data_IF_305083107729
#
_entry.id   IF_305083107729
#
_cell.length_a   1.000
_cell.length_b   1.000
_cell.length_c   1.000
_cell.angle_alpha   90.00
_cell.angle_beta   90.00
_cell.angle_gamma   90.00
#
_symmetry.space_group_name_H-M   'P 1'
#
loop_
_entity.id
_entity.type
_entity.pdbx_description
1 polymer ?
#
# COMPACT_ATOMS: atom_id res chain seq x y z
N UNK A 1 -40.23 -64.64 -21.19
CA UNK A 1 -38.92 -64.06 -20.90
C UNK A 1 -38.41 -62.54 -21.66
N UNK A 2 -38.02 -63.19 -22.44
CA UNK A 2 -37.79 -61.56 -23.60
C UNK A 2 -38.38 -60.73 -23.26
N UNK A 3 -39.17 -60.17 -23.06
CA UNK A 3 -40.54 -59.13 -22.71
C UNK A 3 -39.70 -58.65 -21.28
N UNK A 4 -39.47 -59.40 -20.57
CA UNK A 4 -39.50 -58.96 -18.94
C UNK A 4 -38.21 -58.09 -18.76
N UNK A 5 -36.67 -58.82 -20.24
CA UNK A 5 -35.25 -58.67 -20.12
C UNK A 5 -35.24 -56.99 -20.68
N UNK A 6 -36.63 -57.18 -21.54
CA UNK A 6 -36.57 -55.82 -22.25
C UNK A 6 -36.62 -54.38 -21.38
N UNK A 7 -37.81 -54.59 -20.56
CA UNK A 7 -38.24 -53.72 -19.45
C UNK A 7 -37.24 -53.65 -18.26
N UNK A 8 -36.54 -54.73 -18.02
CA UNK A 8 -35.62 -54.35 -17.47
C UNK A 8 -34.43 -53.39 -17.78
N UNK A 9 -34.17 -53.36 -18.80
CA UNK A 9 -32.58 -52.68 -19.69
C UNK A 9 -33.35 -51.53 -19.79
N UNK A 10 -34.89 -51.18 -20.13
CA UNK A 10 -35.02 -49.43 -20.63
C UNK A 10 -34.93 -48.93 -19.34
N UNK A 11 -35.54 -49.76 -17.95
CA UNK A 11 -35.34 -49.40 -16.68
C UNK A 11 -34.26 -48.81 -15.99
N UNK A 12 -33.12 -50.07 -16.27
CA UNK A 12 -31.57 -49.64 -16.25
C UNK A 12 -31.18 -48.51 -16.76
N UNK A 13 -31.21 -48.20 -18.37
CA UNK A 13 -31.44 -47.16 -19.11
C UNK A 13 -31.72 -45.72 -18.45
N UNK A 14 -32.89 -45.91 -18.28
CA UNK A 14 -33.65 -44.73 -17.81
C UNK A 14 -32.53 -43.98 -16.06
N UNK A 15 -32.43 -44.88 -15.27
CA UNK A 15 -31.31 -44.61 -13.97
C UNK A 15 -30.28 -44.13 -14.19
N UNK A 16 -29.75 -44.88 -15.21
CA UNK A 16 -28.38 -44.64 -15.80
C UNK A 16 -28.37 -42.75 -16.66
N UNK A 17 -29.46 -42.75 -17.06
CA UNK A 17 -30.03 -41.19 -17.61
C UNK A 17 -30.23 -40.04 -17.13
N UNK A 18 -30.92 -40.73 -15.93
CA UNK A 18 -31.69 -39.86 -14.43
C UNK A 18 -30.38 -39.46 -13.59
N UNK A 19 -29.79 -40.52 -13.12
CA UNK A 19 -28.31 -40.23 -12.49
C UNK A 19 -27.14 -39.15 -13.19
N UNK A 20 -27.38 -39.38 -14.55
CA UNK A 20 -26.50 -38.08 -15.21
C UNK A 20 -26.73 -36.85 -15.56
N UNK A 21 -28.14 -36.94 -15.59
CA UNK A 21 -28.81 -35.53 -15.12
C UNK A 21 -28.64 -34.84 -14.31
N UNK A 22 -29.18 -35.46 -13.05
CA UNK A 22 -28.70 -34.87 -11.78
C UNK A 22 -27.54 -34.80 -11.60
N UNK A 23 -26.32 -35.69 -11.81
CA UNK A 23 -24.95 -35.21 -11.25
C UNK A 23 -24.49 -34.04 -12.71
N UNK A 24 -24.96 -33.55 -13.51
CA UNK A 24 -24.81 -32.56 -13.98
C UNK A 24 -25.21 -31.44 -13.88
N UNK A 25 -26.43 -31.42 -13.22
CA UNK A 25 -27.37 -30.24 -12.58
C UNK A 25 -26.39 -29.90 -11.17
N UNK A 26 -26.16 -30.34 -10.48
CA UNK A 26 -25.58 -30.46 -9.10
C UNK A 26 -24.15 -30.12 -9.49
N UNK A 27 -23.43 -30.59 -10.73
CA UNK A 27 -22.07 -29.50 -10.93
C UNK A 27 -22.60 -28.51 -11.49
N UNK A 28 -23.33 -27.87 -11.80
CA UNK A 28 -23.84 -26.39 -12.85
C UNK A 28 -23.85 -25.36 -11.50
N UNK A 29 -24.94 -25.91 -10.32
CA UNK A 29 -25.55 -25.17 -9.33
C UNK A 29 -24.15 -24.88 -8.35
N UNK A 30 -23.22 -26.05 -8.26
CA UNK A 30 -21.66 -25.80 -7.81
C UNK A 30 -20.77 -24.62 -8.21
N UNK A 31 -20.82 -24.57 -9.51
CA UNK A 31 -19.81 -23.83 -10.70
C UNK A 31 -20.37 -22.72 -10.46
N UNK A 32 -21.57 -22.31 -10.40
CA UNK A 32 -22.53 -20.77 -10.68
C UNK A 32 -22.39 -20.55 -9.20
N UNK A 33 -22.48 -21.23 -8.26
CA UNK A 33 -22.55 -20.66 -6.65
C UNK A 33 -20.97 -20.20 -6.50
N UNK A 34 -19.90 -21.01 -7.15
CA UNK A 34 -18.37 -20.25 -6.52
C UNK A 34 -17.83 -19.56 -7.56
N UNK A 35 -18.79 -19.22 -8.87
CA UNK A 35 -18.41 -17.93 -9.47
C UNK A 35 -19.13 -17.11 -9.09
N UNK A 36 -20.16 -16.89 -8.27
CA UNK A 36 -20.53 -16.01 -7.49
C UNK A 36 -19.84 -15.36 -6.74
N UNK A 37 -19.13 -16.56 -5.78
CA UNK A 37 -18.30 -16.12 -4.94
C UNK A 37 -17.02 -15.11 -5.04
N UNK A 38 -17.15 -15.80 -6.27
CA UNK A 38 -15.56 -15.66 -6.89
C UNK A 38 -15.45 -13.56 -7.51
N UNK A 39 -16.84 -13.65 -8.18
CA UNK A 39 -16.84 -12.50 -8.39
C UNK A 39 -17.15 -11.49 -7.00
N UNK A 40 -17.74 -12.29 -5.97
CA UNK A 40 -18.01 -11.13 -4.85
C UNK A 40 -16.68 -10.63 -4.01
N UNK A 41 -15.47 -11.65 -4.21
CA UNK A 41 -14.63 -11.61 -3.48
C UNK A 41 -14.13 -10.83 -4.15
N UNK A 42 -13.68 -10.56 -5.57
CA UNK A 42 -13.56 -9.45 -6.66
C UNK A 42 -14.14 -8.17 -6.27
N UNK A 43 -15.05 -7.64 -6.32
CA UNK A 43 -15.33 -6.48 -5.66
C UNK A 43 -15.13 -6.08 -4.51
N UNK A 44 -15.38 -6.91 -3.50
CA UNK A 44 -14.81 -6.60 -2.18
C UNK A 44 -12.55 -6.39 -2.27
N UNK A 45 -12.59 -6.66 -2.68
CA UNK A 45 -10.57 -7.10 -3.15
C UNK A 45 -10.60 -5.32 -3.94
N UNK A 46 -11.53 -5.32 -4.65
CA UNK A 46 -11.73 -3.85 -6.03
C UNK A 46 -11.95 -2.90 -5.10
N UNK A 47 -12.88 -2.87 -4.01
CA UNK A 47 -13.18 -1.90 -2.76
C UNK A 47 -11.59 -1.59 -2.12
N UNK A 48 -11.38 -2.57 -1.31
CA UNK A 48 -10.33 -2.92 -0.26
C UNK A 48 -9.03 -2.30 -1.31
N UNK A 49 -8.76 -1.93 -2.55
CA UNK A 49 -7.74 -1.39 -3.44
C UNK A 49 -8.33 0.06 -3.38
N UNK A 50 -9.20 0.44 -3.52
CA UNK A 50 -9.66 1.91 -3.60
C UNK A 50 -9.68 2.58 -2.14
N UNK A 51 -10.02 1.97 -1.00
CA UNK A 51 -9.80 2.29 -0.08
C UNK A 51 -8.36 2.31 0.50
N UNK A 52 -7.34 1.76 -0.22
CA UNK A 52 -6.03 1.74 -0.24
C UNK A 52 -5.59 3.16 -0.61
N UNK A 53 -5.78 3.35 -2.01
CA UNK A 53 -5.15 4.32 -2.97
C UNK A 53 -5.91 5.54 -2.11
N UNK A 54 -6.99 5.96 -1.65
CA UNK A 54 -7.44 6.94 -0.88
C UNK A 54 -6.91 7.33 0.21
N UNK A 55 -6.23 6.13 1.05
CA UNK A 55 -5.94 6.23 2.25
C UNK A 55 -4.34 6.62 2.20
N UNK A 56 -3.50 6.28 0.98
CA UNK A 56 -2.12 6.36 1.00
C UNK A 56 -1.89 7.98 0.20
N UNK A 57 -3.12 8.51 -0.27
CA UNK A 57 -3.16 10.03 -0.82
C UNK A 57 -3.31 11.06 0.57
N UNK A 58 -3.98 10.71 1.28
CA UNK A 58 -4.12 11.10 2.83
C UNK A 58 -3.03 11.59 3.24
N UNK A 59 -2.68 10.14 3.90
CA UNK A 59 -1.00 10.06 4.18
C UNK A 59 -0.08 10.85 3.52
N UNK A 60 -0.12 10.79 2.40
CA UNK A 60 1.18 11.70 1.74
C UNK A 60 0.88 13.22 1.58
N UNK A 61 -0.62 13.67 1.58
CA UNK A 61 -0.81 15.26 1.69
C UNK A 61 -0.44 15.57 3.33
N UNK A 62 -0.76 14.68 4.32
CA UNK A 62 -0.53 14.77 5.57
C UNK A 62 0.69 15.05 5.75
N UNK A 63 1.61 14.11 5.53
CA UNK A 63 2.63 14.03 5.29
C UNK A 63 3.61 15.43 5.01
N UNK A 64 3.52 16.08 3.96
CA UNK A 64 3.68 16.96 3.21
C UNK A 64 3.35 18.03 4.32
N UNK A 65 2.03 18.62 5.05
CA UNK A 65 1.84 19.15 5.70
C UNK A 65 2.68 19.94 6.83
N UNK A 66 2.40 18.36 7.34
CA UNK A 66 2.79 18.13 9.27
C UNK A 66 4.45 17.88 8.86
N UNK A 67 5.23 16.71 7.76
CA UNK A 67 6.40 15.69 8.00
C UNK A 67 6.36 14.74 9.07
N UNK A 68 5.06 14.34 9.75
CA UNK A 68 4.90 13.44 10.15
C UNK A 68 3.16 12.52 10.45
N UNK A 69 2.85 11.39 10.64
CA UNK A 69 1.71 10.70 11.20
C UNK A 69 1.81 10.59 12.41
N UNK A 70 2.56 10.79 12.79
CA UNK A 70 2.50 10.15 14.34
C UNK A 70 2.55 11.68 15.78
N UNK A 71 2.04 12.99 14.87
CA UNK A 71 2.03 14.31 15.26
C UNK A 71 0.62 14.50 16.14
N UNK A 72 -0.47 13.26 15.94
CA UNK A 72 -1.68 12.99 17.03
C UNK A 72 -2.86 13.72 15.83
N UNK A 73 -2.51 13.78 14.59
CA UNK A 73 -3.63 14.54 13.71
C UNK A 73 -2.87 13.42 12.36
N UNK A 74 -3.74 12.86 11.61
CA UNK A 74 -4.08 12.33 10.22
C UNK A 74 -5.00 12.99 9.52
N UNK A 75 -4.52 13.89 8.65
CA UNK A 75 -5.42 14.47 7.74
C UNK A 75 -6.76 14.73 8.09
N UNK A 76 -6.73 15.62 9.61
CA UNK A 76 -8.01 16.12 10.32
C UNK A 76 -8.61 14.80 11.37
N UNK A 77 -7.92 13.77 10.83
CA UNK A 77 -8.32 12.65 11.77
C UNK A 77 -7.35 12.80 13.34
N UNK A 78 -7.82 12.71 14.50
CA UNK A 78 -7.72 12.87 15.61
C UNK A 78 -6.89 11.34 16.07
N UNK A 79 -5.77 10.73 15.60
CA UNK A 79 -5.43 9.91 16.30
C UNK A 79 -3.66 10.11 16.58
N UNK A 80 -3.40 9.42 17.67
CA UNK A 80 -2.50 9.21 18.56
C UNK A 80 -1.76 7.77 18.79
N UNK A 81 -0.58 7.50 18.27
CA UNK A 81 0.42 6.25 18.46
C UNK A 81 0.36 6.13 20.32
N UNK A 82 -0.10 4.88 20.40
CA UNK A 82 -0.01 4.14 21.85
C UNK A 82 0.92 3.18 22.02
N UNK A 83 1.92 3.64 22.71
CA UNK A 83 3.10 2.49 22.39
C UNK A 83 3.06 1.61 23.65
N UNK A 84 2.33 1.19 24.21
CA UNK A 84 1.77 0.05 25.19
C UNK A 84 1.29 -0.79 24.67
N UNK A 85 0.51 -0.62 23.59
CA UNK A 85 0.10 -1.47 22.55
C UNK A 85 0.24 -1.12 21.19
N UNK A 86 1.62 -2.13 21.00
CA UNK A 86 2.14 -2.10 19.34
C UNK A 86 1.11 -2.65 18.38
N UNK A 87 0.25 -3.39 18.76
CA UNK A 87 -1.09 -3.87 17.72
C UNK A 87 -2.14 -3.22 17.63
N UNK A 88 -2.61 -1.75 18.52
CA UNK A 88 -3.37 -1.07 18.25
C UNK A 88 -3.38 -0.81 16.93
N UNK A 89 -4.93 -0.84 16.28
CA UNK A 89 -5.29 0.00 14.73
C UNK A 89 -6.50 0.72 15.08
N UNK A 90 -6.28 2.18 14.38
CA UNK A 90 -6.48 3.03 14.25
C UNK A 90 -7.76 3.01 12.85
N UNK A 91 -8.52 3.74 12.97
CA UNK A 91 -9.43 4.10 11.91
C UNK A 91 -9.08 5.34 10.88
N UNK A 92 -8.95 4.85 10.31
CA UNK A 92 -8.11 6.27 9.30
C UNK A 92 -9.48 6.83 8.21
N UNK A 93 -10.09 5.61 8.05
CA UNK A 93 -11.20 5.92 7.00
C UNK A 93 -12.27 5.31 7.24
N UNK A 94 -13.57 5.77 7.83
CA UNK A 94 -14.47 5.36 8.34
C UNK A 94 -14.87 4.56 7.23
N UNK A 95 -16.05 3.94 7.57
CA UNK A 95 -17.06 2.97 6.41
C UNK A 95 -17.49 3.45 5.21
N UNK A 96 -17.14 3.79 3.93
CA UNK A 96 -17.34 4.50 2.75
C UNK A 96 -17.83 3.85 1.87
N UNK A 97 -19.24 3.90 1.14
CA UNK A 97 -19.59 2.98 0.25
C UNK A 97 -18.84 3.82 -0.88
N UNK A 98 -18.38 2.60 -2.08
CA UNK A 98 -18.15 3.12 -3.23
C UNK A 98 -18.69 2.79 -4.35
N UNK A 99 -19.84 1.77 -3.93
CA UNK A 99 -21.15 1.62 -4.89
C UNK A 99 -22.19 0.61 -3.90
N UNK A 100 -23.47 0.98 -4.98
CA UNK A 100 -24.36 -0.11 -3.89
C UNK A 100 -24.14 -1.59 -2.91
N UNK A 101 -23.29 -1.91 -3.13
CA UNK A 101 -23.57 -3.17 -2.83
C UNK A 101 -21.40 -3.19 -2.01
N UNK A 102 -20.56 -2.20 -2.60
CA UNK A 102 -19.42 -2.58 -2.07
C UNK A 102 -18.70 -1.00 -1.35
N UNK A 103 -18.63 -1.51 -0.31
CA UNK A 103 -17.76 -0.62 0.81
C UNK A 103 -16.39 -1.01 1.14
N UNK A 104 -15.61 -0.30 1.63
CA UNK A 104 -14.27 0.00 2.45
C UNK A 104 -14.52 0.29 3.82
N UNK A 105 -13.31 0.28 4.41
CA UNK A 105 -13.05 0.90 5.55
C UNK A 105 -11.36 0.93 5.52
N UNK A 106 -10.84 2.04 6.03
CA UNK A 106 -8.96 1.86 6.18
C UNK A 106 -8.57 2.13 7.96
N UNK A 107 -7.94 1.12 8.09
CA UNK A 107 -7.12 1.21 9.38
C UNK A 107 -5.71 1.65 9.29
N UNK A 108 -4.85 1.94 10.39
CA UNK A 108 -3.80 1.74 10.69
C UNK A 108 -3.26 1.41 11.81
N UNK A 109 -1.66 1.18 11.68
CA UNK A 109 -1.07 0.58 13.04
C UNK A 109 0.28 1.34 12.76
N UNK A 110 0.23 2.14 14.02
CA UNK A 110 1.63 2.81 14.20
C UNK A 110 2.87 1.87 14.54
N UNK A 111 4.51 1.76 14.02
CA UNK A 111 5.54 1.24 14.30
C UNK A 111 6.83 1.95 14.62
N UNK A 112 6.62 1.08 15.89
CA UNK A 112 7.57 1.88 16.84
C UNK A 112 9.00 1.33 17.04
N UNK A 113 9.93 2.27 16.99
CA UNK A 113 11.51 2.11 17.51
C UNK A 113 11.54 1.25 18.27
N UNK A 114 13.06 0.79 18.68
CA UNK A 114 13.58 0.29 20.19
C UNK A 114 13.51 0.55 21.43
N UNK A 115 13.01 2.35 21.36
CA UNK A 115 12.66 3.21 22.35
C UNK A 115 11.20 3.52 22.60
N UNK A 116 10.81 2.88 21.70
CA UNK A 116 8.74 2.87 22.00
C UNK A 116 8.43 4.33 21.21
N UNK A 117 9.61 4.76 20.49
CA UNK A 117 8.79 6.04 19.53
C UNK A 117 7.88 5.93 18.33
N UNK A 118 6.85 6.43 17.84
CA UNK A 118 6.46 5.97 16.73
C UNK A 118 7.20 6.64 15.70
N UNK A 119 7.49 5.98 14.35
CA UNK A 119 8.02 6.36 13.49
C UNK A 119 7.18 7.69 12.34
N UNK A 120 7.74 8.73 12.51
CA UNK A 120 6.89 9.79 11.54
C UNK A 120 6.56 9.49 10.62
N UNK A 121 7.25 8.92 9.94
CA UNK A 121 6.87 8.51 7.93
C UNK A 121 6.96 7.29 7.66
N UNK A 122 6.08 6.17 8.78
CA UNK A 122 6.31 5.06 8.78
C UNK A 122 4.70 4.36 9.57
N UNK A 123 4.05 3.59 8.71
CA UNK A 123 2.92 2.86 9.29
C UNK A 123 2.31 1.65 8.61
N UNK A 124 1.93 0.27 8.76
CA UNK A 124 0.81 -0.28 8.40
C UNK A 124 -0.45 0.19 7.82
N UNK A 125 -0.84 0.32 6.74
CA UNK A 125 -2.05 0.46 6.47
C UNK A 125 -2.67 -1.04 6.61
N UNK A 126 -3.95 -0.97 6.55
CA UNK A 126 -4.90 -1.85 6.49
C UNK A 126 -5.81 -1.62 5.51
N UNK A 127 -6.67 -1.89 4.69
CA UNK A 127 -7.78 -1.40 3.84
C UNK A 127 -8.69 -2.62 3.58
N UNK A 128 -10.17 -2.74 4.11
CA UNK A 128 -11.02 -3.74 4.52
C UNK A 128 -12.11 -3.11 3.18
N UNK A 129 -12.14 -4.01 2.47
CA UNK A 129 -13.27 -4.21 1.40
C UNK A 129 -14.39 -5.06 1.62
N UNK A 130 -15.66 -4.76 1.50
CA UNK A 130 -16.50 -5.64 1.76
C UNK A 130 -17.77 -5.36 0.65
N UNK A 131 -18.20 -6.61 0.43
CA UNK A 131 -19.16 -6.53 -0.66
C UNK A 131 -20.42 -7.62 -0.11
N UNK A 132 -21.75 -6.97 -0.06
CA UNK A 132 -22.93 -7.20 0.26
C UNK A 132 -23.29 -8.20 -0.70
N UNK A 133 -23.57 -9.29 -0.89
CA UNK A 133 -23.79 -10.13 -1.82
C UNK A 133 -25.61 -10.64 -2.19
N UNK A 134 -26.15 -10.48 -0.34
CA UNK A 134 -27.27 -10.88 -0.57
C UNK A 134 -27.74 -9.82 0.94
N UNK A 135 -28.78 -9.42 1.04
CA UNK A 135 -29.13 -8.86 2.33
C UNK A 135 -28.87 -9.22 4.18
N UNK A 136 -27.82 -8.98 4.36
CA UNK A 136 -27.08 -9.35 5.58
C UNK A 136 -25.95 -10.56 5.51
N UNK A 137 -25.59 -11.41 4.16
CA UNK A 137 -23.89 -11.78 3.95
C UNK A 137 -23.14 -10.84 3.12
N UNK A 138 -22.28 -10.22 4.06
CA UNK A 138 -21.00 -9.77 3.30
C UNK A 138 -19.75 -10.77 3.44
N UNK A 139 -19.28 -10.53 1.89
CA UNK A 139 -17.80 -11.23 1.89
C UNK A 139 -16.90 -9.78 2.02
N UNK A 140 -15.63 -10.33 2.96
CA UNK A 140 -14.44 -8.83 2.86
C UNK A 140 -13.20 -10.10 2.46
N UNK A 141 -12.57 -8.58 2.10
CA UNK A 141 -11.07 -9.16 2.18
C UNK A 141 -10.25 -7.86 2.56
N UNK A 142 -9.30 -7.79 3.20
CA UNK A 142 -8.24 -6.94 3.97
C UNK A 142 -7.28 -7.02 3.01
N UNK A 143 -6.93 -6.20 2.89
CA UNK A 143 -5.34 -5.62 1.90
C UNK A 143 -4.51 -5.13 2.87
N UNK A 144 -3.02 -5.52 3.11
CA UNK A 144 -2.06 -4.70 4.23
C UNK A 144 -1.01 -4.40 3.36
N UNK A 145 -0.50 -2.61 3.41
CA UNK A 145 0.65 -2.43 2.74
C UNK A 145 1.13 -1.08 4.26
N UNK A 146 2.89 -1.30 3.85
CA UNK A 146 3.76 -0.39 4.29
C UNK A 146 3.76 1.26 3.72
N UNK A 147 3.25 1.83 4.16
CA UNK A 147 3.20 3.43 3.92
C UNK A 147 4.77 3.81 4.44
N UNK A 148 5.13 4.67 3.46
CA UNK A 148 6.69 5.34 4.01
C UNK A 148 6.84 6.37 3.41
N UNK A 149 7.20 7.92 3.97
CA UNK A 149 6.48 8.85 3.16
C UNK A 149 7.73 9.73 3.54
N UNK A 150 8.59 9.45 4.18
CA UNK A 150 10.45 10.06 4.48
C UNK A 150 11.43 9.25 4.01
N UNK A 151 11.96 9.63 2.36
CA UNK A 151 12.99 9.06 1.70
C UNK A 151 13.90 10.28 1.60
N UNK A 152 14.03 11.21 2.59
CA UNK A 152 14.90 12.70 2.37
C UNK A 152 14.54 13.32 3.79
N UNK A 153 15.37 13.39 4.43
CA UNK A 153 15.19 14.67 5.59
C UNK A 153 16.64 15.59 5.43
N UNK A 154 16.43 16.62 5.92
CA UNK A 154 17.06 18.10 5.81
C UNK A 154 17.14 18.09 7.65
N UNK A 155 18.53 17.34 7.58
CA UNK A 155 19.06 17.44 8.98
C UNK A 155 18.89 18.79 9.54
N UNK A 156 19.36 20.04 9.03
CA UNK A 156 19.56 21.51 9.31
C UNK A 156 18.20 22.33 9.57
N UNK A 157 17.42 21.69 8.68
CA UNK A 157 15.62 22.22 9.36
C UNK A 157 15.05 21.40 9.87
N UNK A 158 15.35 20.17 10.00
CA UNK A 158 14.51 19.27 10.71
C UNK A 158 12.96 19.07 10.25
N UNK A 159 13.01 19.07 8.90
CA UNK A 159 11.87 18.37 7.91
C UNK A 159 12.29 17.02 7.10
N UNK A 160 11.21 16.57 6.98
CA UNK A 160 11.28 15.44 6.19
C UNK A 160 10.73 15.41 5.07
N UNK A 161 11.29 14.96 3.76
CA UNK A 161 10.52 14.99 2.32
C UNK A 161 10.28 13.74 1.99
N UNK A 162 9.17 13.22 0.78
CA UNK A 162 9.04 12.19 0.21
C UNK A 162 9.93 12.04 -0.90
N UNK A 163 10.08 12.85 -1.24
CA UNK A 163 11.51 13.04 -2.86
C UNK A 163 12.61 14.14 -2.56
N UNK A 164 13.97 13.65 -2.76
CA UNK A 164 14.63 14.63 -3.43
C UNK A 164 14.47 16.09 -4.31
N UNK A 165 14.20 15.95 -5.12
CA UNK A 165 13.79 17.44 -5.67
C UNK A 165 12.82 18.32 -4.93
N UNK A 166 11.37 18.23 -3.72
CA UNK A 166 11.38 18.84 -3.12
C UNK A 166 12.12 19.53 -1.64
N UNK A 167 13.04 18.30 -1.37
CA UNK A 167 14.17 18.79 -0.44
C UNK A 167 14.75 19.58 -0.93
N UNK A 168 15.31 19.77 -2.09
CA UNK A 168 16.86 20.74 -2.61
C UNK A 168 15.87 21.83 -2.81
N UNK A 169 14.62 21.99 -3.29
CA UNK A 169 13.71 22.90 -3.62
C UNK A 169 13.46 23.68 -2.14
N UNK A 170 13.48 23.60 -0.98
CA UNK A 170 12.86 23.72 -0.10
C UNK A 170 14.70 24.28 0.75
N UNK A 171 15.46 23.60 0.93
CA UNK A 171 16.89 23.52 1.35
C UNK A 171 17.72 25.34 1.44
N UNK A 172 18.18 25.16 2.82
CA UNK A 172 18.92 26.44 2.64
C UNK A 172 20.26 26.63 1.95
N UNK A 173 20.72 27.42 1.37
CA UNK A 173 22.52 26.90 1.16
C UNK A 173 23.52 26.53 2.05
N UNK A 174 23.91 25.08 2.08
CA UNK A 174 24.51 24.80 3.38
C UNK A 174 24.22 23.80 3.84
N UNK A 175 22.48 23.12 3.51
CA UNK A 175 21.81 22.39 4.65
C UNK A 175 22.27 21.10 3.87
N UNK A 176 21.95 20.00 4.67
CA UNK A 176 22.40 18.42 5.11
C UNK A 176 21.24 17.94 4.69
N UNK A 177 21.08 17.19 3.14
CA UNK A 177 20.25 16.09 2.81
C UNK A 177 20.40 14.54 3.32
N UNK A 178 19.66 13.85 4.00
CA UNK A 178 20.15 12.85 4.64
C UNK A 178 19.24 11.52 3.48
N UNK A 179 19.43 10.71 2.51
CA UNK A 179 18.68 10.14 1.84
C UNK A 179 18.49 8.47 2.08
N UNK A 180 17.46 8.05 2.84
CA UNK A 180 17.03 6.52 2.62
C UNK A 180 17.42 5.80 2.00
N UNK A 181 17.50 4.42 2.40
CA UNK A 181 17.30 3.52 1.37
C UNK A 181 16.44 3.41 0.18
N UNK A 182 16.09 2.56 -0.78
CA UNK A 182 15.79 2.06 -1.53
C UNK A 182 15.44 3.01 -2.89
N UNK A 183 14.81 2.83 -4.06
CA UNK A 183 14.76 3.32 -5.27
C UNK A 183 13.88 4.79 -5.20
N UNK A 184 14.48 5.53 -5.67
CA UNK A 184 13.75 7.12 -6.15
C UNK A 184 13.66 7.27 -7.57
N UNK A 185 12.61 7.64 -7.58
CA UNK A 185 12.62 7.99 -9.51
C UNK A 185 12.40 9.60 -9.06
N UNK A 186 13.37 10.24 -9.55
CA UNK A 186 13.69 11.90 -9.96
C UNK A 186 14.18 12.22 -10.87
N UNK A 187 13.79 13.67 -10.96
CA UNK A 187 15.03 13.96 -12.37
C UNK A 187 15.38 15.47 -11.68
N UNK A 188 16.34 14.83 -10.55
CA UNK A 188 17.01 16.14 -9.54
C UNK A 188 17.82 17.36 -10.76
N UNK A 189 17.37 18.62 -9.73
CA UNK A 189 18.54 19.55 -10.24
C UNK A 189 19.11 20.25 -9.10
N UNK A 190 20.41 20.53 -9.03
CA UNK A 190 20.92 20.67 -7.96
C UNK A 190 21.84 22.58 -8.23
N UNK A 191 21.08 23.34 -7.86
CA UNK A 191 21.47 24.59 -8.09
C UNK A 191 21.76 25.39 -7.00
N UNK A 192 21.70 24.99 -5.90
CA UNK A 192 22.52 25.98 -4.42
C UNK A 192 23.66 24.90 -4.05
N UNK A 193 24.30 25.24 -2.94
CA UNK A 193 25.41 24.69 -2.12
C UNK A 193 24.50 23.59 -1.19
N UNK A 194 25.02 22.44 -1.49
CA UNK A 194 23.95 21.58 -0.32
C UNK A 194 24.74 20.21 -0.24
N UNK A 195 25.01 19.51 0.98
CA UNK A 195 25.52 18.13 0.79
C UNK A 195 24.63 16.96 1.06
N UNK A 196 24.51 16.29 -0.03
CA UNK A 196 23.11 15.06 -0.34
C UNK A 196 24.27 14.04 0.21
N UNK A 197 23.80 13.04 1.82
CA UNK A 197 24.08 11.71 1.81
C UNK A 197 23.39 10.95 1.68
N UNK A 198 23.47 9.54 0.47
CA UNK A 198 22.44 8.60 0.20
C UNK A 198 22.93 7.26 1.06
N UNK A 199 22.72 6.46 1.11
CA UNK A 199 22.53 5.27 2.01
C UNK A 199 22.35 5.10 3.89
N UNK A 200 21.36 5.93 3.72
CA UNK A 200 20.59 5.59 5.47
C UNK A 200 19.34 5.01 5.48
N UNK A 201 19.49 4.21 6.81
CA UNK A 201 18.24 3.66 7.12
C UNK A 201 16.96 4.31 7.21
N UNK A 202 16.27 3.96 7.31
CA UNK A 202 14.58 5.10 7.23
C UNK A 202 14.48 5.46 8.55
N UNK A 203 15.61 5.73 9.51
CA UNK A 203 15.59 6.61 10.74
C UNK A 203 16.66 7.65 10.50
N UNK A 204 17.07 7.62 9.37
CA UNK A 204 18.24 8.62 8.86
C UNK A 204 18.93 8.85 10.49
N UNK A 205 19.43 7.32 10.92
CA UNK A 205 20.47 7.68 12.12
C UNK A 205 21.60 6.62 11.83
N UNK A 206 21.62 5.24 10.97
CA UNK A 206 22.41 4.84 10.70
C UNK A 206 23.31 4.94 9.28
N UNK A 207 23.89 4.89 8.70
CA UNK A 207 24.38 5.42 7.50
C UNK A 207 25.47 4.36 6.80
N UNK A 208 25.00 3.30 6.33
CA UNK A 208 25.59 2.28 5.67
C UNK A 208 25.42 2.19 3.69
N UNK A 209 25.81 3.05 3.07
CA UNK A 209 26.20 2.51 1.54
C UNK A 209 25.61 1.42 0.84
N UNK A 210 26.45 0.13 1.60
CA UNK A 210 26.52 -0.83 0.93
C UNK A 210 25.07 -1.99 1.22
N UNK A 211 24.50 -1.36 2.95
CA UNK A 211 23.61 -2.29 3.29
C UNK A 211 22.47 -1.53 3.14
N UNK A 212 22.45 -0.01 2.94
CA UNK A 212 21.16 0.84 3.11
C UNK A 212 21.35 1.40 1.66
N UNK A 213 20.98 0.95 0.59
CA UNK A 213 21.42 0.68 -0.83
C UNK A 213 20.35 2.09 -1.30
N UNK A 214 20.36 3.43 -1.90
CA UNK A 214 20.09 4.24 -2.28
C UNK A 214 20.17 4.30 -3.84
N UNK A 215 19.09 4.40 -4.82
CA UNK A 215 19.30 4.19 -5.82
C UNK A 215 18.13 5.03 -6.37
N UNK A 216 18.85 6.19 -7.46
CA UNK A 216 18.27 7.01 -7.92
C UNK A 216 18.14 6.97 -9.42
N UNK A 217 16.80 6.72 -9.71
CA UNK A 217 16.08 6.73 -11.15
C UNK A 217 15.43 7.49 -11.61
N UNK A 218 15.58 7.93 -13.16
CA UNK A 218 14.76 8.89 -14.09
C UNK A 218 13.69 9.11 -14.03
N UNK A 219 12.75 9.86 -13.62
CA UNK A 219 11.41 10.17 -13.62
C UNK A 219 10.86 10.16 -14.59
N UNK A 220 11.96 11.15 -15.98
CA UNK A 220 10.92 11.38 -17.30
C UNK A 220 12.48 10.73 -17.65
N UNK A 221 12.73 9.72 -18.66
CA UNK A 221 13.94 9.40 -19.20
C UNK A 221 14.35 10.27 -20.52
N UNK A 222 14.04 11.11 -20.65
CA UNK A 222 13.92 12.02 -21.58
C UNK A 222 14.82 13.30 -20.77
N UNK A 223 15.21 13.48 -19.60
CA UNK A 223 15.58 14.44 -18.49
C UNK A 223 16.77 13.67 -17.99
N UNK A 224 17.93 14.40 -17.73
CA UNK A 224 18.99 13.86 -16.97
C UNK A 224 18.52 13.47 -15.76
N UNK A 225 18.97 12.43 -15.22
CA UNK A 225 18.59 12.09 -14.25
C UNK A 225 19.07 13.25 -12.80
N UNK A 226 20.49 13.29 -12.73
CA UNK A 226 20.84 14.46 -12.13
C UNK A 226 21.65 15.67 -13.52
N UNK A 227 21.40 16.92 -12.68
CA UNK A 227 21.71 17.67 -13.07
C UNK A 227 22.47 18.62 -12.06
N UNK A 228 23.82 18.87 -12.06
CA UNK A 228 24.38 19.75 -11.12
C UNK A 228 24.72 21.46 -12.06
N UNK A 229 24.60 22.78 -11.31
CA UNK A 229 24.65 23.89 -11.68
C UNK A 229 25.21 24.61 -10.81
N UNK A 230 25.39 24.01 -9.13
CA UNK A 230 26.01 24.79 -8.23
C UNK A 230 27.62 24.36 -7.90
N UNK A 231 28.27 25.12 -7.28
CA UNK A 231 30.05 25.12 -7.35
C UNK A 231 30.65 24.17 -6.23
N UNK A 232 29.57 23.97 -5.06
CA UNK A 232 29.99 23.87 -3.88
C UNK A 232 28.81 22.48 -3.81
N UNK A 233 29.01 21.71 -4.15
CA UNK A 233 28.15 20.24 -3.67
C UNK A 233 28.79 19.08 -3.11
N UNK A 234 28.51 17.99 -2.36
CA UNK A 234 28.79 17.06 -1.32
C UNK A 234 27.65 16.06 -2.19
N UNK A 235 27.79 15.02 -2.81
CA UNK A 235 27.09 13.92 -2.73
C UNK A 235 28.02 12.80 -2.89
N UNK A 236 27.60 11.89 -1.91
CA UNK A 236 28.00 10.49 -1.79
C UNK A 236 27.20 10.03 -0.86
N UNK A 237 27.27 8.04 -1.46
CA UNK A 237 26.36 6.56 -1.17
C UNK A 237 25.67 6.79 -1.99
N UNK A 238 25.51 5.60 -2.87
CA UNK A 238 24.30 4.89 -3.61
C UNK A 238 24.21 5.10 -4.94
N UNK A 239 23.40 4.80 -5.86
CA UNK A 239 23.93 4.58 -7.51
C UNK A 239 22.85 5.76 -7.81
N UNK A 240 23.56 6.22 -8.99
CA UNK A 240 22.19 7.07 -10.13
C UNK A 240 22.77 6.67 -11.31
N UNK A 241 21.24 5.73 -11.83
CA UNK A 241 21.52 5.26 -13.20
C UNK A 241 20.26 6.51 -13.93
#
# INVERSE_FOLDING_TARGET
MRRGVALIVITLILITISLYLASTAVRAIYENKNLERDKSLFFAHYAALAGMEQAFLMLEDDFKSSGSWSDGDISGVSITPDSSDKDAQYTLINETTLDNNAKFEVKIQFIFDAGNNAYKGRLWVYSTGKYEIRPGETIETTLRRLATASQVYNVNQNKYYPDLASAINDANPGDTLRVAKGTLSDNITINKNLTIELGYDYDFTHRDPFVHQTIITPLNSSSPTLTITAGDINLGGGKVE
#
